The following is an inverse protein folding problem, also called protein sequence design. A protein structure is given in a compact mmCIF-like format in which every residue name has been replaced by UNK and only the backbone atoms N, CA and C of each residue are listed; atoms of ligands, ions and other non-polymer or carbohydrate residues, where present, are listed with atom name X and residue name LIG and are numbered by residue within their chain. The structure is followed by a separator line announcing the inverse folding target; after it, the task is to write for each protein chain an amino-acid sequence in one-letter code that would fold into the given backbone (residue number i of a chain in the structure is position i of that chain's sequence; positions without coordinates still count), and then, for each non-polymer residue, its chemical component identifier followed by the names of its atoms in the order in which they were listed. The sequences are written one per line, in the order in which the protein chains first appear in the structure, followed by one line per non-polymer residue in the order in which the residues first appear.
data_IF_670344640332
#
_entry.id   IF_670344640332
#
_cell.length_a   1.000
_cell.length_b   1.000
_cell.length_c   1.000
_cell.angle_alpha   90.00
_cell.angle_beta   90.00
_cell.angle_gamma   90.00
#
_symmetry.space_group_name_H-M   'P 1'
#
loop_
_entity.id
_entity.type
_entity.pdbx_description
1 polymer ?
#
# COMPACT_ATOMS: atom_id res chain seq x y z
N UNK A 1 -4.24 -5.56 6.54
CA UNK A 1 -5.50 -4.78 6.51
C UNK A 1 -5.68 -4.06 7.84
N UNK A 2 -4.95 -4.56 8.78
CA UNK A 2 -5.35 -3.84 9.89
C UNK A 2 -5.32 -2.48 10.46
N UNK A 3 -4.41 -1.64 9.62
CA UNK A 3 -4.33 -0.56 9.72
C UNK A 3 -5.35 0.50 9.36
N UNK A 4 -6.23 0.70 8.47
CA UNK A 4 -7.42 0.87 8.04
C UNK A 4 -8.69 0.62 9.27
N UNK A 5 -8.48 -0.46 9.53
CA UNK A 5 -9.60 -0.63 10.37
C UNK A 5 -8.97 -0.12 12.00
N UNK A 6 -7.81 -0.18 12.30
CA UNK A 6 -7.76 0.52 13.62
C UNK A 6 -7.84 2.04 13.46
N UNK A 7 -7.53 2.82 12.79
CA UNK A 7 -7.78 4.28 12.18
C UNK A 7 -9.25 4.56 11.99
N UNK A 8 -10.37 3.45 11.30
CA UNK A 8 -11.52 4.16 11.38
C UNK A 8 -12.26 3.61 12.88
N UNK A 9 -12.22 2.93 13.61
CA UNK A 9 -12.01 2.26 15.14
C UNK A 9 -11.87 3.90 15.75
N UNK A 10 -10.43 4.39 16.05
CA UNK A 10 -10.19 5.52 16.96
C UNK A 10 -11.22 7.01 16.45
N UNK A 11 -11.01 6.77 14.60
CA UNK A 11 -12.43 7.98 14.08
C UNK A 11 -13.62 7.89 14.61
N UNK A 12 -14.30 6.77 14.80
CA UNK A 12 -15.49 6.69 15.06
C UNK A 12 -15.71 6.70 16.80
N UNK A 13 -14.63 6.46 17.29
CA UNK A 13 -14.41 6.41 18.74
C UNK A 13 -14.44 7.94 19.19
N UNK A 14 -13.53 8.64 18.31
CA UNK A 14 -13.74 10.15 18.45
C UNK A 14 -14.72 10.90 18.22
N UNK A 15 -15.37 10.31 16.76
CA UNK A 15 -16.98 11.38 16.30
C UNK A 15 -17.80 11.06 17.60
N UNK A 16 -17.65 9.69 18.26
CA UNK A 16 -18.96 9.83 19.76
C UNK A 16 -18.85 10.50 20.67
N UNK A 17 -18.05 11.13 20.56
CA UNK A 17 -17.31 11.94 21.88
C UNK A 17 -17.08 13.46 21.29
N UNK A 18 -17.60 13.73 20.28
CA UNK A 18 -17.89 15.23 19.47
C UNK A 18 -16.56 15.76 19.43
N UNK A 19 -15.58 14.94 19.27
CA UNK A 19 -14.17 15.16 18.80
C UNK A 19 -13.64 15.19 17.48
N UNK A 20 -14.26 16.48 16.97
CA UNK A 20 -13.76 16.22 15.05
C UNK A 20 -12.91 17.18 14.64
N UNK A 21 -12.25 16.75 13.91
CA UNK A 21 -11.17 17.26 13.57
C UNK A 21 -11.19 18.29 12.12
N UNK A 22 -10.94 19.30 12.12
CA UNK A 22 -11.65 20.21 10.84
C UNK A 22 -10.81 20.69 9.41
N UNK A 23 -9.61 19.91 10.00
CA UNK A 23 -8.87 20.00 8.33
C UNK A 23 -9.70 19.06 7.54
N UNK A 24 -9.01 19.41 6.02
CA UNK A 24 -9.27 18.52 5.47
C UNK A 24 -8.54 16.92 4.73
N UNK A 25 -7.40 16.71 5.42
CA UNK A 25 -6.77 15.61 5.65
C UNK A 25 -6.53 15.03 6.80
N UNK A 26 -6.68 13.58 7.17
CA UNK A 26 -6.46 12.84 7.74
C UNK A 26 -5.33 12.07 7.80
N UNK A 27 -4.57 11.46 9.25
CA UNK A 27 -3.26 10.50 8.79
C UNK A 27 -2.03 11.56 8.31
N UNK A 28 -1.92 12.74 8.46
CA UNK A 28 -1.11 13.89 8.17
C UNK A 28 -0.39 14.18 9.40
N UNK A 29 1.13 14.80 9.15
CA UNK A 29 1.82 14.99 10.46
C UNK A 29 0.59 16.53 11.23
N UNK A 30 -0.25 17.03 10.81
CA UNK A 30 -1.12 17.96 11.29
C UNK A 30 -2.45 17.01 12.10
N UNK A 31 -2.70 16.40 11.72
CA UNK A 31 -3.60 15.44 12.45
C UNK A 31 -3.20 14.48 13.64
N UNK A 32 -2.14 13.86 13.33
CA UNK A 32 -1.06 13.27 14.63
C UNK A 32 -0.47 14.05 15.75
N UNK A 33 -0.20 16.03 15.18
CA UNK A 33 -0.43 17.00 16.24
C UNK A 33 -1.53 17.15 17.30
N UNK A 34 -2.48 16.87 16.55
CA UNK A 34 -3.89 17.06 16.82
C UNK A 34 -4.43 15.72 17.59
N UNK A 35 -4.15 14.65 17.45
CA UNK A 35 -4.59 13.42 18.35
C UNK A 35 -3.39 13.66 19.51
N UNK A 36 -2.12 14.10 19.87
CA UNK A 36 -1.44 13.69 20.77
C UNK A 36 -2.05 14.98 21.38
N UNK A 37 -2.48 16.14 21.11
CA UNK A 37 -2.93 17.41 22.22
C UNK A 37 -4.72 17.36 22.28
N UNK A 38 -5.17 16.09 22.00
CA UNK A 38 -6.73 15.49 23.07
C UNK A 38 -6.61 15.25 24.32
N UNK A 39 -7.04 16.22 25.11
CA UNK A 39 -7.19 16.20 26.54
C UNK A 39 -8.85 15.37 27.09
N UNK A 40 -8.80 14.29 27.77
CA UNK A 40 -10.70 14.00 28.26
C UNK A 40 -10.25 14.07 29.59
N UNK A 41 -11.40 14.82 29.86
CA UNK A 41 -11.96 15.02 31.47
C UNK A 41 -11.74 13.52 32.48
N UNK A 42 -12.31 12.36 31.56
CA UNK A 42 -12.62 11.10 31.85
C UNK A 42 -11.41 10.22 31.96
N UNK A 43 -10.86 9.85 32.97
CA UNK A 43 -9.66 9.05 32.99
C UNK A 43 -9.74 7.50 31.91
N UNK A 44 -11.36 7.00 32.48
CA UNK A 44 -11.41 5.59 31.69
C UNK A 44 -11.27 6.03 29.84
N UNK A 45 -12.11 7.23 29.78
CA UNK A 45 -11.82 7.56 28.06
C UNK A 45 -10.83 7.65 27.53
N UNK A 46 -9.85 8.34 28.51
CA UNK A 46 -8.19 9.15 27.70
C UNK A 46 -7.88 7.60 27.40
N UNK A 47 -7.66 6.57 28.66
CA UNK A 47 -6.69 5.33 28.77
C UNK A 47 -7.60 4.45 27.23
N UNK A 48 -8.84 4.83 26.91
CA UNK A 48 -10.06 3.87 25.75
C UNK A 48 -8.93 4.59 24.34
N UNK A 49 -8.82 6.14 24.37
CA UNK A 49 -8.03 6.51 23.49
C UNK A 49 -6.94 5.85 22.82
N UNK A 50 -6.14 6.22 23.96
CA UNK A 50 -4.74 5.63 24.42
C UNK A 50 -4.57 4.42 23.65
N UNK A 51 -5.40 3.18 24.11
CA UNK A 51 -5.10 1.79 23.03
C UNK A 51 -5.95 2.45 21.71
N UNK A 52 -6.83 2.88 21.61
CA UNK A 52 -6.86 2.64 19.98
C UNK A 52 -6.09 3.32 19.24
N UNK A 53 -5.23 4.57 20.10
CA UNK A 53 -4.21 5.31 19.05
C UNK A 53 -3.00 3.97 19.01
N UNK A 54 -2.59 3.47 20.36
CA UNK A 54 -1.44 2.68 20.52
C UNK A 54 -1.60 1.44 19.41
N UNK A 55 -3.06 0.83 19.17
CA UNK A 55 -3.09 0.13 17.75
C UNK A 55 -2.40 0.78 16.46
N UNK A 56 -3.16 2.15 16.23
CA UNK A 56 -2.58 2.45 14.86
C UNK A 56 -1.23 2.76 14.81
N UNK A 57 -0.72 3.14 15.58
CA UNK A 57 0.82 3.62 16.02
C UNK A 57 1.99 2.36 15.45
N UNK A 58 1.41 1.19 16.49
CA UNK A 58 2.16 -0.57 16.36
C UNK A 58 2.02 -0.92 14.97
N UNK A 59 0.88 -0.57 14.07
CA UNK A 59 0.55 -1.47 13.04
C UNK A 59 1.23 -0.76 12.12
N UNK A 60 1.64 1.06 12.04
CA UNK A 60 2.09 1.64 11.45
C UNK A 60 3.66 0.95 11.63
N UNK A 61 4.21 0.94 12.47
CA UNK A 61 5.71 0.97 13.09
C UNK A 61 5.80 -0.60 12.25
N UNK A 62 4.71 -1.70 12.47
CA UNK A 62 5.51 -2.52 11.76
C UNK A 62 4.77 -2.83 10.27
N UNK A 63 4.20 -1.92 9.25
CA UNK A 63 3.95 -1.59 8.17
C UNK A 63 5.71 -1.45 7.86
N UNK A 64 5.98 -0.34 8.55
CA UNK A 64 7.61 -0.05 8.23
C UNK A 64 8.46 -0.77 8.76
N UNK A 65 8.70 -1.57 9.44
CA UNK A 65 9.66 -2.46 9.50
C UNK A 65 9.24 -3.61 8.33
N UNK A 66 8.05 -3.78 8.18
CA UNK A 66 8.01 -4.80 7.01
C UNK A 66 8.42 -4.47 5.58
N UNK A 67 8.58 -3.07 5.30
CA UNK A 67 8.75 -2.58 4.02
C UNK A 67 10.63 -2.41 4.11
N UNK A 68 11.20 -1.85 5.45
CA UNK A 68 12.66 -1.98 5.65
C UNK A 68 12.88 -3.39 5.13
N UNK A 69 12.35 -4.48 5.54
CA UNK A 69 13.26 -5.77 5.62
C UNK A 69 12.56 -6.20 3.75
N UNK A 70 11.88 -5.67 3.45
CA UNK A 70 11.67 -6.34 2.25
C UNK A 70 12.67 -5.43 1.15
N UNK A 71 13.08 -4.00 1.62
CA UNK A 71 13.92 -3.38 0.64
C UNK A 71 15.46 -3.86 1.46
N UNK A 72 15.75 -4.37 2.54
CA UNK A 72 16.97 -5.48 2.78
C UNK A 72 17.23 -6.43 1.63
N UNK A 73 16.32 -7.26 1.77
CA UNK A 73 15.67 -8.37 1.12
C UNK A 73 16.55 -8.58 -0.72
N UNK A 74 15.15 -7.44 -0.97
CA UNK A 74 15.91 -7.03 -2.41
C UNK A 74 16.92 -6.46 -2.82
N UNK A 75 17.84 -5.65 -1.43
CA UNK A 75 18.96 -5.56 -2.28
C UNK A 75 20.39 -6.33 -2.02
N UNK A 76 19.95 -7.58 -1.63
CA UNK A 76 20.42 -9.32 -1.23
C UNK A 76 21.42 -9.02 -2.82
N UNK A 77 22.30 -9.75 -2.87
CA UNK A 77 22.99 -10.46 -3.86
C UNK A 77 22.00 -11.27 -4.77
N UNK A 78 21.66 -11.97 -3.88
CA UNK A 78 20.37 -12.89 -5.00
C UNK A 78 19.60 -12.17 -5.95
N UNK A 79 19.00 -10.92 -5.48
CA UNK A 79 17.78 -10.17 -6.25
C UNK A 79 17.92 -9.09 -6.83
N UNK A 80 19.44 -8.40 -5.94
CA UNK A 80 19.59 -7.01 -6.45
C UNK A 80 19.82 -6.80 -7.92
N UNK A 81 20.15 -7.59 -8.66
CA UNK A 81 20.11 -7.20 -10.16
C UNK A 81 19.14 -7.29 -10.98
N UNK A 82 18.13 -8.73 -10.63
CA UNK A 82 16.59 -8.26 -11.13
C UNK A 82 15.67 -7.27 -10.45
N UNK A 83 15.95 -7.10 -9.07
CA UNK A 83 15.22 -5.70 -8.87
C UNK A 83 15.20 -4.47 -9.72
N UNK A 84 16.95 -4.38 -9.81
CA UNK A 84 17.25 -3.47 -10.33
C UNK A 84 16.75 -2.84 -11.39
N UNK A 85 16.64 -3.89 -12.25
CA UNK A 85 16.00 -4.03 -13.85
C UNK A 85 14.98 -2.90 -13.43
N UNK A 86 13.69 -4.33 -13.04
CA UNK A 86 12.22 -3.81 -12.76
C UNK A 86 12.30 -2.34 -12.39
N UNK A 87 13.19 -1.94 -11.51
CA UNK A 87 13.08 -0.73 -10.81
C UNK A 87 12.90 0.71 -11.91
N UNK A 88 13.74 0.12 -12.73
CA UNK A 88 13.77 1.22 -14.35
C UNK A 88 12.13 1.75 -14.95
N UNK A 89 11.24 0.48 -14.24
CA UNK A 89 10.08 0.95 -14.65
C UNK A 89 9.14 1.83 -13.73
N UNK A 90 8.90 3.20 -14.72
CA UNK A 90 7.83 4.24 -13.94
C UNK A 90 6.94 3.01 -13.25
N UNK A 91 7.13 3.74 -11.64
CA UNK A 91 5.90 3.11 -10.79
C UNK A 91 6.21 1.93 -9.81
N UNK A 92 7.36 1.23 -10.26
CA UNK A 92 7.74 0.20 -9.82
C UNK A 92 9.25 0.40 -8.83
N UNK A 93 8.64 -0.14 -7.53
CA UNK A 93 9.58 0.14 -6.26
C UNK A 93 9.95 -1.02 -5.67
N UNK A 94 10.38 -1.08 -4.56
CA UNK A 94 11.03 -2.47 -3.94
C UNK A 94 9.83 -3.79 -3.64
N UNK A 95 8.99 -3.31 -3.65
CA UNK A 95 7.88 -4.10 -2.95
C UNK A 95 7.42 -4.70 -4.09
N UNK A 96 7.08 -3.59 -5.22
CA UNK A 96 6.54 -4.36 -6.68
C UNK A 96 7.27 -5.07 -6.83
N UNK A 97 8.33 -4.56 -7.19
CA UNK A 97 9.56 -5.72 -7.89
C UNK A 97 9.87 -7.03 -7.59
N UNK A 98 9.78 -6.99 -5.89
CA UNK A 98 10.16 -8.37 -5.29
C UNK A 98 8.67 -9.27 -5.08
N UNK A 99 7.46 -8.36 -5.28
CA UNK A 99 6.51 -9.34 -5.63
C UNK A 99 6.32 -10.09 -6.98
N UNK A 100 6.58 -8.93 -8.14
CA UNK A 100 6.74 -9.94 -9.55
C UNK A 100 8.11 -10.17 -9.21
N UNK A 101 8.81 -10.39 -8.60
CA UNK A 101 10.05 -12.22 -8.73
C UNK A 101 9.52 -13.06 -7.87
N UNK A 102 8.76 -13.03 -7.06
CA UNK A 102 8.36 -13.75 -5.88
C UNK A 102 6.85 -14.49 -7.20
N UNK A 103 5.83 -13.50 -7.83
CA UNK A 103 5.27 -14.76 -8.81
C UNK A 103 5.61 -14.90 -9.87
N UNK A 104 6.48 -14.68 -10.44
CA UNK A 104 7.01 -14.88 -11.63
C UNK A 104 8.00 -16.36 -11.69
N UNK A 105 8.77 -16.60 -10.08
CA UNK A 105 9.41 -17.58 -10.03
C UNK A 105 10.44 -17.99 -11.37
N UNK A 106 10.04 -17.65 -12.29
CA UNK A 106 10.64 -17.96 -13.38
C UNK A 106 10.21 -17.32 -14.75
N UNK A 107 10.98 -16.39 -15.03
CA UNK A 107 11.01 -15.61 -16.15
C UNK A 107 10.51 -16.43 -17.55
N UNK A 108 11.74 -17.37 -17.33
CA UNK A 108 11.15 -18.21 -18.83
C UNK A 108 9.93 -18.80 -18.91
N UNK A 109 8.94 -18.43 -18.32
CA UNK A 109 7.83 -18.55 -18.89
C UNK A 109 7.24 -17.86 -19.49
N UNK A 110 7.88 -16.85 -19.62
CA UNK A 110 6.95 -15.23 -20.30
C UNK A 110 8.22 -15.45 -21.95
N UNK A 111 7.76 -16.20 -23.37
CA UNK A 111 8.45 -16.04 -24.35
C UNK A 111 8.31 -14.47 -24.26
N UNK A 112 7.83 -13.21 -24.65
CA UNK A 112 8.61 -11.86 -24.72
C UNK A 112 7.96 -11.04 -23.61
N UNK A 113 9.11 -9.86 -23.44
CA UNK A 113 8.56 -8.80 -22.39
C UNK A 113 7.46 -8.23 -22.85
N UNK A 114 6.33 -8.84 -23.77
CA UNK A 114 4.78 -8.18 -23.47
C UNK A 114 3.78 -9.05 -22.68
N UNK A 115 4.27 -10.05 -23.30
CA UNK A 115 3.51 -11.39 -22.54
C UNK A 115 4.14 -11.15 -20.77
N UNK A 116 4.81 -10.77 -19.93
CA UNK A 116 4.98 -10.52 -19.23
C UNK A 116 4.54 -8.96 -18.42
N UNK A 117 4.36 -8.07 -19.49
CA UNK A 117 3.60 -6.92 -18.95
C UNK A 117 2.14 -6.99 -18.93
N UNK A 118 1.23 -7.87 -19.84
CA UNK A 118 0.50 -8.46 -19.61
C UNK A 118 -0.15 -9.03 -18.77
N UNK A 119 0.38 -9.58 -18.07
CA UNK A 119 0.37 -10.72 -16.94
C UNK A 119 0.56 -9.83 -16.19
N UNK A 120 1.00 -9.48 -15.73
CA UNK A 120 1.36 -7.76 -15.09
C UNK A 120 0.13 -7.13 -14.52
N UNK A 121 -0.75 -6.81 -16.07
CA UNK A 121 -1.16 -5.80 -16.01
C UNK A 121 -0.76 -4.27 -15.93
N UNK A 122 0.55 -4.29 -16.17
CA UNK A 122 1.16 -2.95 -16.60
C UNK A 122 1.39 -2.93 -17.86
N UNK A 123 0.99 -2.93 -18.35
CA UNK A 123 0.50 -2.45 -20.15
C UNK A 123 -0.30 -1.09 -19.96
N UNK A 124 0.10 -0.25 -20.18
CA UNK A 124 -0.78 1.13 -21.06
C UNK A 124 -1.43 0.56 -21.67
N UNK A 125 -2.96 0.39 -21.96
CA UNK A 125 -3.83 -0.08 -22.92
C UNK A 125 -3.30 0.43 -24.38
N UNK A 126 -2.90 -0.25 -25.22
CA UNK A 126 -2.56 -0.47 -26.46
C UNK A 126 -3.83 -1.53 -27.30
N UNK A 127 -4.73 -0.50 -27.43
CA UNK A 127 -5.92 -1.66 -28.46
C UNK A 127 -5.43 -0.78 -29.74
N UNK A 128 -4.90 -1.34 -30.47
CA UNK A 128 -4.68 -0.97 -32.13
C UNK A 128 -6.00 -1.68 -33.08
N UNK A 129 -7.45 -1.14 -32.33
CA UNK A 129 -8.27 -1.72 -33.95
C UNK A 129 -8.07 -0.37 -34.59
N UNK A 130 -7.97 -1.17 -36.10
CA UNK A 130 -7.39 0.36 -37.21
C UNK A 130 -7.76 1.85 -37.02
N UNK A 131 -6.24 2.29 -36.67
CA UNK A 131 -6.48 4.03 -37.06
C UNK A 131 -7.83 4.89 -36.32
N UNK A 132 -7.10 5.26 -35.03
CA UNK A 132 -7.02 6.68 -34.06
C UNK A 132 -6.19 6.33 -32.65
N UNK A 133 -5.23 7.33 -32.59
CA UNK A 133 -4.54 7.52 -31.78
C UNK A 133 -5.40 8.00 -30.45
N UNK A 134 -5.76 7.43 -29.16
CA UNK A 134 -5.91 8.23 -28.00
C UNK A 134 -5.58 7.28 -27.01
N UNK A 135 -4.84 7.80 -26.17
CA UNK A 135 -3.65 7.27 -24.92
C UNK A 135 -4.92 7.57 -23.61
N UNK A 136 -4.80 6.25 -23.17
CA UNK A 136 -5.90 7.06 -22.07
C UNK A 136 -5.15 6.11 -20.48
N UNK A 137 -5.17 6.65 -19.61
CA UNK A 137 -4.74 5.92 -18.08
C UNK A 137 -4.83 4.05 -17.67
N UNK A 138 -4.12 4.35 -16.56
CA UNK A 138 -3.77 3.06 -16.21
C UNK A 138 -5.15 2.54 -15.35
N UNK A 139 -5.97 1.99 -16.08
CA UNK A 139 -7.05 1.13 -15.10
C UNK A 139 -6.84 -0.20 -14.48
N UNK A 140 -6.88 0.33 -13.09
CA UNK A 140 -6.96 -0.72 -11.64
C UNK A 140 -7.94 -2.28 -11.84
N UNK A 141 -7.08 -3.21 -12.17
CA UNK A 141 -8.11 -4.76 -11.97
C UNK A 141 -8.35 -4.74 -10.68
N UNK A 142 -9.46 -5.28 -10.43
CA UNK A 142 -10.20 -5.55 -9.10
C UNK A 142 -10.24 -7.13 -9.15
N UNK A 143 -9.24 -7.95 -8.80
CA UNK A 143 -9.13 -9.52 -8.28
C UNK A 143 -10.23 -10.43 -8.00
N UNK A 144 -11.30 -10.70 -8.90
CA UNK A 144 -12.09 -11.91 -7.97
C UNK A 144 -11.02 -13.21 -8.25
N UNK A 145 -11.74 -13.52 -6.67
CA UNK A 145 -11.11 -15.00 -6.37
C UNK A 145 -11.45 -16.24 -6.92
N UNK A 146 -10.03 -17.20 -7.21
CA UNK A 146 -10.00 -18.29 -7.81
C UNK A 146 -9.73 -19.27 -6.75
N UNK A 147 -10.93 -19.81 -6.01
CA UNK A 147 -10.76 -20.97 -5.43
C UNK A 147 -9.87 -22.28 -6.56
N UNK A 148 -9.45 -23.21 -6.38
CA UNK A 148 -9.02 -24.47 -6.47
C UNK A 148 -7.40 -24.39 -7.43
N UNK A 149 -6.52 -24.51 -5.96
CA UNK A 149 -5.36 -25.09 -6.55
C UNK A 149 -4.62 -25.46 -4.72
#
# INVERSE_FOLDING_TARGET
MDLGRNRQRLMKFLLRKGNVYSTTKYWTVSHYKWLNNLHFENEILHETFNDYYSRVRVQEENLKAMDQKIQEIAKSEAFRERVGILRRFRGVDYLTAMFLLSEANDFRRFKTAGSFMSFLGLVPGEYSSGSKRNKQGLQKREVRDLEGF
#
